data_IF_923476804809
#
_entry.id   IF_923476804809
#
_cell.length_a   1.000
_cell.length_b   1.000
_cell.length_c   1.000
_cell.angle_alpha   90.00
_cell.angle_beta   90.00
_cell.angle_gamma   90.00
#
_symmetry.space_group_name_H-M   'P 1'
#
loop_
_entity.id
_entity.type
_entity.pdbx_description
1 polymer ?
#
# COMPACT_ATOMS: atom_id res chain seq x y z
N UNK A 1 25.89 11.87 -30.17
CA UNK A 1 26.06 12.62 -29.31
C UNK A 1 26.78 12.04 -27.98
N UNK A 2 27.84 12.16 -27.59
CA UNK A 2 28.52 11.53 -26.65
C UNK A 2 28.24 12.58 -25.66
N UNK A 3 28.21 12.03 -24.03
CA UNK A 3 27.53 12.62 -22.89
C UNK A 3 28.84 13.85 -22.70
N UNK A 4 29.88 13.44 -22.91
CA UNK A 4 30.73 14.38 -22.34
C UNK A 4 31.15 15.64 -23.34
N UNK A 5 30.94 15.49 -24.35
CA UNK A 5 30.24 16.41 -25.25
C UNK A 5 29.25 17.59 -25.05
N UNK A 6 27.83 16.92 -24.85
CA UNK A 6 26.96 17.26 -24.19
C UNK A 6 27.31 18.15 -23.07
N UNK A 7 27.84 17.29 -22.50
CA UNK A 7 28.41 18.46 -20.64
C UNK A 7 29.08 19.66 -20.53
N UNK A 8 30.02 19.35 -21.19
CA UNK A 8 30.88 20.63 -21.71
C UNK A 8 30.04 21.93 -22.24
N UNK A 9 28.87 21.31 -23.08
CA UNK A 9 28.52 22.73 -23.91
C UNK A 9 26.94 23.03 -23.67
N UNK A 10 26.03 22.31 -22.65
CA UNK A 10 24.73 22.48 -22.06
C UNK A 10 24.52 23.97 -22.29
N UNK A 11 25.37 24.60 -21.33
CA UNK A 11 25.14 25.80 -21.00
C UNK A 11 25.00 27.23 -22.66
N UNK A 12 25.63 26.73 -23.42
CA UNK A 12 25.97 27.60 -24.65
C UNK A 12 24.81 27.16 -25.34
N UNK A 13 23.53 26.66 -25.38
CA UNK A 13 22.69 25.91 -26.44
C UNK A 13 21.37 26.49 -26.21
N UNK A 14 20.66 26.85 -27.51
CA UNK A 14 19.22 27.34 -27.11
C UNK A 14 18.84 26.47 -26.92
N UNK A 15 16.99 26.48 -25.97
CA UNK A 15 16.15 24.89 -25.82
C UNK A 15 15.86 24.44 -27.05
N UNK A 16 16.00 24.69 -28.12
CA UNK A 16 15.73 24.18 -29.63
C UNK A 16 16.69 23.39 -29.91
N UNK A 17 18.19 23.95 -29.42
CA UNK A 17 19.12 22.80 -29.56
C UNK A 17 19.31 22.17 -29.02
N UNK A 18 19.13 22.37 -27.61
CA UNK A 18 19.24 21.45 -26.30
C UNK A 18 17.78 20.24 -26.22
N UNK A 19 17.06 20.53 -26.76
CA UNK A 19 16.28 19.68 -26.89
C UNK A 19 15.98 18.49 -28.39
N UNK A 20 16.79 19.02 -29.55
CA UNK A 20 17.96 18.43 -30.69
C UNK A 20 18.80 17.33 -29.81
N UNK A 21 19.36 17.92 -29.20
CA UNK A 21 20.74 17.32 -28.80
C UNK A 21 20.17 16.10 -27.51
N UNK A 22 19.48 16.58 -26.97
CA UNK A 22 19.29 15.29 -25.85
C UNK A 22 18.82 14.35 -26.57
N UNK A 23 17.96 14.49 -28.14
CA UNK A 23 17.13 13.59 -28.60
C UNK A 23 18.27 12.64 -29.17
N UNK A 24 19.66 13.16 -29.48
CA UNK A 24 20.67 12.69 -30.19
C UNK A 24 21.75 11.79 -29.20
N UNK A 25 21.07 11.91 -28.01
CA UNK A 25 22.27 11.12 -26.82
C UNK A 25 22.44 9.77 -27.02
N UNK A 26 24.02 9.31 -27.36
CA UNK A 26 24.15 7.57 -27.60
C UNK A 26 24.46 7.12 -26.28
N UNK A 27 25.49 7.79 -25.73
CA UNK A 27 25.63 7.88 -24.24
C UNK A 27 25.20 8.51 -23.22
N UNK A 28 25.13 8.31 -21.78
CA UNK A 28 24.37 9.62 -20.70
C UNK A 28 25.27 9.69 -19.71
N UNK A 29 25.40 10.04 -18.88
CA UNK A 29 26.44 9.78 -17.29
C UNK A 29 25.21 9.08 -16.56
N UNK A 30 25.80 9.23 -15.28
CA UNK A 30 25.60 8.76 -14.16
C UNK A 30 23.70 9.68 -13.73
N UNK A 31 23.02 9.11 -12.96
CA UNK A 31 22.28 10.30 -12.27
C UNK A 31 22.36 11.32 -11.50
N UNK A 32 23.13 11.46 -10.42
CA UNK A 32 23.79 12.74 -10.10
C UNK A 32 24.25 13.59 -11.03
N UNK A 33 25.11 13.11 -12.47
CA UNK A 33 25.42 14.28 -13.41
C UNK A 33 24.25 14.72 -13.64
N UNK A 34 23.43 13.96 -14.51
CA UNK A 34 22.04 14.61 -14.61
C UNK A 34 21.45 15.54 -13.95
N UNK A 35 21.08 15.50 -13.25
CA UNK A 35 20.65 16.37 -11.73
C UNK A 35 21.66 17.68 -11.78
N UNK A 36 22.74 17.61 -11.76
CA UNK A 36 23.74 18.80 -12.41
C UNK A 36 23.46 19.55 -13.80
N UNK A 37 23.01 18.58 -14.63
CA UNK A 37 23.20 19.03 -15.80
C UNK A 37 21.09 19.78 -15.83
N UNK A 38 20.71 19.12 -15.37
CA UNK A 38 19.21 19.40 -15.13
C UNK A 38 18.83 20.86 -14.35
N UNK A 39 20.11 20.97 -13.34
CA UNK A 39 20.26 22.45 -12.44
C UNK A 39 20.78 23.52 -13.71
N UNK A 40 21.64 23.29 -14.82
CA UNK A 40 21.81 23.76 -14.92
C UNK A 40 20.71 24.32 -16.58
N UNK A 41 20.13 23.59 -16.59
CA UNK A 41 18.82 23.54 -18.00
C UNK A 41 18.29 24.60 -17.12
N UNK A 42 17.50 24.54 -16.16
CA UNK A 42 16.44 25.29 -15.86
C UNK A 42 15.25 25.35 -16.23
N UNK A 43 14.79 24.39 -17.25
CA UNK A 43 13.58 23.91 -18.25
C UNK A 43 12.65 22.69 -17.42
N UNK A 44 11.90 22.39 -17.04
CA UNK A 44 11.73 21.13 -16.67
C UNK A 44 11.00 20.31 -17.57
N UNK A 45 10.56 20.83 -18.44
CA UNK A 45 10.10 20.10 -19.89
C UNK A 45 11.15 19.41 -20.58
N UNK A 46 12.30 20.54 -21.05
CA UNK A 46 13.46 19.67 -21.58
C UNK A 46 14.76 18.49 -20.04
N UNK A 47 14.43 19.07 -19.14
CA UNK A 47 14.79 18.03 -17.77
C UNK A 47 14.17 16.93 -18.00
N UNK A 48 12.83 16.62 -17.92
CA UNK A 48 11.87 15.14 -18.31
C UNK A 48 12.37 14.81 -19.31
N UNK A 49 12.31 15.68 -20.71
CA UNK A 49 13.16 14.54 -21.85
C UNK A 49 14.37 14.26 -21.98
N UNK A 50 15.38 14.88 -20.80
CA UNK A 50 16.97 14.36 -20.60
C UNK A 50 16.87 12.92 -19.21
N UNK A 51 15.48 13.15 -18.75
CA UNK A 51 15.49 11.50 -18.01
C UNK A 51 15.05 10.87 -18.84
N UNK A 52 13.89 10.81 -20.12
CA UNK A 52 13.03 10.04 -20.12
C UNK A 52 14.17 9.31 -21.75
N UNK A 53 14.90 10.28 -21.82
CA UNK A 53 16.28 9.77 -22.87
C UNK A 53 16.96 8.82 -22.13
N UNK A 54 17.32 9.09 -20.94
CA UNK A 54 18.69 8.30 -19.90
C UNK A 54 17.92 7.15 -19.48
N UNK A 55 16.68 6.81 -18.77
CA UNK A 55 15.86 6.32 -18.65
C UNK A 55 15.85 5.33 -19.83
N UNK A 56 15.86 5.19 -20.97
CA UNK A 56 15.59 4.64 -22.59
C UNK A 56 17.10 4.04 -22.42
N UNK A 57 18.11 4.71 -22.18
CA UNK A 57 19.25 4.33 -22.41
C UNK A 57 20.25 3.21 -20.98
N UNK A 58 19.00 3.27 -19.98
CA UNK A 58 19.43 1.85 -18.86
C UNK A 58 19.70 2.60 -18.07
N UNK A 59 20.01 3.87 -17.68
CA UNK A 59 20.92 4.52 -16.58
C UNK A 59 19.60 4.26 -15.34
N UNK A 60 20.16 4.02 -14.35
CA UNK A 60 19.67 3.76 -13.03
C UNK A 60 19.81 4.71 -12.57
N UNK A 61 18.75 5.27 -11.17
CA UNK A 61 18.24 5.93 -10.71
C UNK A 61 18.47 5.65 -9.44
N UNK A 62 18.80 5.40 -8.18
CA UNK A 62 18.86 5.31 -7.17
C UNK A 62 17.84 6.27 -6.26
N UNK A 63 17.25 6.37 -5.26
CA UNK A 63 16.29 6.21 -4.42
C UNK A 63 16.29 8.25 -4.10
N UNK A 64 17.57 8.35 -3.46
CA UNK A 64 18.47 8.86 -3.11
C UNK A 64 19.15 10.19 -3.88
N UNK A 65 19.38 9.43 -5.76
CA UNK A 65 19.74 10.82 -6.22
C UNK A 65 18.11 10.83 -7.16
N UNK A 66 16.99 10.59 -7.10
CA UNK A 66 15.62 11.33 -7.07
C UNK A 66 15.21 12.18 -6.90
N UNK A 67 15.45 12.28 -5.24
CA UNK A 67 15.34 13.32 -4.70
C UNK A 67 15.79 14.66 -4.78
N UNK A 68 16.97 14.50 -5.56
CA UNK A 68 17.61 15.82 -6.15
C UNK A 68 17.11 16.74 -7.24
N UNK A 69 16.13 15.69 -8.03
CA UNK A 69 15.56 15.96 -8.84
C UNK A 69 14.15 17.15 -8.40
N UNK A 70 14.19 17.42 -6.97
CA UNK A 70 12.89 18.69 -6.56
C UNK A 70 12.72 19.43 -7.56
N UNK A 71 11.80 20.07 -7.45
CA UNK A 71 11.77 21.38 -8.29
C UNK A 71 12.39 21.67 -9.94
N UNK A 72 13.46 20.80 -10.35
CA UNK A 72 14.27 20.46 -11.59
C UNK A 72 12.88 20.13 -12.33
N UNK A 73 12.13 19.25 -12.05
CA UNK A 73 10.67 18.56 -13.09
C UNK A 73 9.28 18.33 -12.43
N UNK A 74 8.54 17.87 -12.89
CA UNK A 74 7.09 17.61 -12.22
C UNK A 74 7.36 16.93 -11.23
N UNK A 75 6.36 16.70 -10.57
CA UNK A 75 6.09 15.81 -9.86
C UNK A 75 5.65 14.16 -10.50
N UNK A 76 4.98 14.60 -11.63
CA UNK A 76 4.93 13.14 -12.63
C UNK A 76 6.08 12.59 -12.78
N UNK A 77 7.10 13.57 -13.47
CA UNK A 77 8.12 12.84 -14.15
C UNK A 77 8.89 12.30 -12.63
N UNK A 78 9.27 12.99 -12.00
CA UNK A 78 9.72 12.17 -10.64
C UNK A 78 8.67 11.15 -10.24
N UNK A 79 7.90 10.47 -9.99
CA UNK A 79 6.86 9.36 -10.00
C UNK A 79 7.43 8.57 -11.04
N UNK A 80 7.54 9.11 -12.24
CA UNK A 80 7.95 7.83 -13.45
C UNK A 80 9.36 7.55 -13.13
N UNK A 81 10.43 8.39 -12.37
CA UNK A 81 11.51 7.69 -11.75
C UNK A 81 11.62 6.77 -11.24
N UNK A 82 10.76 7.01 -10.03
CA UNK A 82 10.17 5.86 -8.96
C UNK A 82 9.62 4.37 -9.25
N UNK A 83 8.80 4.60 -10.20
CA UNK A 83 8.49 3.30 -10.97
C UNK A 83 9.76 2.55 -11.86
N UNK A 84 10.72 3.86 -12.47
CA UNK A 84 11.36 2.85 -13.19
C UNK A 84 12.29 2.24 -12.53
N UNK A 85 12.88 3.14 -11.18
CA UNK A 85 13.56 2.44 -10.20
C UNK A 85 13.12 1.37 -9.63
N UNK A 86 11.76 1.32 -8.85
CA UNK A 86 11.10 0.18 -8.73
C UNK A 86 11.16 -0.76 -9.56
N UNK A 87 10.79 -0.98 -10.84
CA UNK A 87 10.62 -2.04 -11.89
C UNK A 87 11.95 -2.34 -12.43
N UNK A 88 13.31 -1.88 -12.54
CA UNK A 88 14.83 -2.27 -12.44
C UNK A 88 15.19 -2.79 -10.83
N UNK A 89 14.29 -3.16 -9.83
CA UNK A 89 15.21 -4.00 -8.81
C UNK A 89 15.89 -2.75 -7.98
N UNK A 90 15.49 -1.76 -7.70
CA UNK A 90 16.44 -0.55 -6.28
C UNK A 90 15.32 -1.35 -5.17
N UNK A 91 15.84 -1.50 -4.82
CA UNK A 91 15.38 -1.24 -3.19
C UNK A 91 15.20 -0.23 -2.45
N UNK A 92 14.04 0.43 -1.66
CA UNK A 92 14.04 1.21 -0.94
C UNK A 92 13.89 1.11 0.40
N UNK A 93 14.49 2.28 1.41
CA UNK A 93 14.56 2.36 2.86
C UNK A 93 13.53 3.10 2.89
N UNK A 94 13.32 3.02 4.38
CA UNK A 94 12.30 4.00 5.41
C UNK A 94 13.02 5.59 5.51
N UNK A 95 13.74 5.37 5.57
CA UNK A 95 14.43 6.77 5.37
C UNK A 95 14.43 7.75 3.86
N UNK A 96 14.24 6.71 2.80
CA UNK A 96 14.33 7.07 1.27
C UNK A 96 12.89 7.76 1.36
N UNK A 97 11.36 6.85 1.42
CA UNK A 97 10.49 7.50 1.58
C UNK A 97 10.25 8.48 2.16
N UNK A 98 10.64 8.70 3.68
CA UNK A 98 10.81 10.24 4.40
C UNK A 98 11.22 11.51 3.22
N UNK A 99 12.10 10.88 2.97
CA UNK A 99 12.69 11.78 1.60
C UNK A 99 12.28 12.16 0.51
N UNK A 100 10.92 11.62 -0.08
CA UNK A 100 9.77 11.99 -0.67
C UNK A 100 9.05 12.92 -0.29
N UNK A 101 8.44 12.94 1.57
CA UNK A 101 7.50 13.48 1.72
C UNK A 101 7.30 15.27 1.14
N UNK A 102 6.23 15.70 0.99
CA UNK A 102 6.14 17.13 -0.17
C UNK A 102 6.59 17.11 -1.21
N UNK A 103 7.24 16.17 -1.61
CA UNK A 103 7.96 15.77 -3.48
C UNK A 103 6.50 15.48 -3.95
N UNK A 104 6.26 13.93 -3.49
CA UNK A 104 5.27 13.38 -4.67
C UNK A 104 4.11 13.08 -3.73
N UNK A 105 3.37 12.97 -4.06
CA UNK A 105 1.49 11.94 -3.53
C UNK A 105 1.50 11.64 -2.37
N UNK A 106 0.56 11.15 -1.75
CA UNK A 106 0.65 10.70 -0.82
C UNK A 106 0.37 8.85 -1.29
N UNK A 107 -0.58 8.61 -2.59
CA UNK A 107 -0.47 7.63 -3.09
C UNK A 107 0.90 7.00 -3.61
N UNK A 108 2.04 7.45 -4.25
CA UNK A 108 3.24 7.33 -4.30
C UNK A 108 3.81 6.79 -3.11
N UNK A 109 3.56 7.88 -2.15
CA UNK A 109 4.29 7.11 -0.45
C UNK A 109 3.98 5.68 -0.19
N UNK A 110 2.05 5.97 -0.17
CA UNK A 110 1.68 4.25 -0.10
C UNK A 110 2.16 3.35 -0.71
N UNK A 111 2.70 3.82 -2.39
CA UNK A 111 2.98 2.62 -2.98
C UNK A 111 4.63 2.12 -3.12
N UNK A 112 5.36 3.30 -2.08
CA UNK A 112 6.91 2.91 -1.92
C UNK A 112 6.88 1.92 -0.52
N UNK A 113 6.04 2.35 0.32
CA UNK A 113 6.31 1.09 1.82
C UNK A 113 4.85 -0.29 1.08
N UNK A 114 4.26 -0.05 0.06
CA UNK A 114 3.89 -1.65 -0.20
C UNK A 114 4.92 -2.67 -1.06
N UNK A 115 5.65 -1.79 -1.22
CA UNK A 115 6.49 -2.67 -2.38
C UNK A 115 7.92 -2.99 -1.60
N UNK A 116 7.91 -2.08 -0.03
CA UNK A 116 9.06 -2.78 0.89
C UNK A 116 8.68 -4.13 1.63
N UNK A 117 7.27 -3.82 1.67
CA UNK A 117 6.49 -4.66 2.69
C UNK A 117 6.23 -6.09 0.78
N UNK A 118 6.14 -6.12 0.03
CA UNK A 118 6.09 -7.02 -1.16
C UNK A 118 7.50 -7.69 -1.28
N UNK A 119 8.31 -7.03 -0.84
CA UNK A 119 10.21 -7.57 -0.96
C UNK A 119 9.93 -8.28 0.56
N UNK A 120 9.61 -8.12 1.36
CA UNK A 120 9.48 -8.90 2.69
C UNK A 120 10.53 -8.15 3.46
N UNK A 121 10.65 -6.57 2.95
CA UNK A 121 11.69 -6.22 4.31
C UNK A 121 10.82 -5.93 5.27
N UNK A 122 11.93 -6.37 6.25
CA UNK A 122 11.07 -5.74 7.83
C UNK A 122 10.93 -4.96 8.41
N UNK A 123 10.52 -4.26 8.59
CA UNK A 123 9.88 -2.60 9.36
C UNK A 123 9.87 -3.07 10.78
N UNK A 124 11.17 -2.40 11.90
CA UNK A 124 10.87 -2.27 13.25
C UNK A 124 9.84 -1.01 13.74
N UNK A 125 9.91 -0.93 15.10
CA UNK A 125 8.73 -0.11 15.47
C UNK A 125 9.52 1.56 15.32
N UNK A 126 10.72 1.69 15.05
CA UNK A 126 10.94 3.29 14.79
C UNK A 126 11.12 3.24 13.46
N UNK A 127 11.05 2.56 12.11
CA UNK A 127 10.82 2.78 11.18
C UNK A 127 8.98 3.05 10.77
N UNK A 128 8.16 2.70 11.62
CA UNK A 128 6.51 2.86 11.76
C UNK A 128 6.27 3.54 12.11
N UNK A 129 7.10 4.04 13.40
CA UNK A 129 6.67 5.85 14.02
C UNK A 129 7.24 6.78 13.15
N UNK A 130 8.10 6.27 12.25
CA UNK A 130 9.03 7.74 11.11
C UNK A 130 7.92 7.43 10.43
N UNK A 131 7.06 6.89 9.79
CA UNK A 131 6.08 7.27 8.82
C UNK A 131 5.07 7.21 8.87
N UNK A 132 4.75 7.67 10.57
CA UNK A 132 3.33 7.70 11.04
C UNK A 132 3.02 9.85 10.22
N UNK A 133 2.21 9.72 9.89
CA UNK A 133 1.78 11.40 9.21
C UNK A 133 2.39 11.04 7.96
N UNK A 134 3.42 10.66 7.31
CA UNK A 134 3.79 10.59 5.99
C UNK A 134 2.72 9.41 5.00
N UNK A 135 2.70 8.46 5.66
CA UNK A 135 2.15 7.12 4.69
C UNK A 135 0.89 7.31 5.22
N UNK A 136 0.10 6.38 4.55
CA UNK A 136 -1.32 6.63 5.42
C UNK A 136 -1.91 4.93 6.32
N UNK A 137 -2.17 5.70 7.20
CA UNK A 137 -2.30 4.50 8.55
C UNK A 137 -2.69 3.47 8.10
N UNK A 138 -3.33 2.95 7.12
CA UNK A 138 -3.68 1.57 6.72
C UNK A 138 -2.54 0.88 5.88
N UNK A 139 -1.42 1.83 5.26
CA UNK A 139 -0.82 0.74 5.01
C UNK A 139 0.64 0.67 5.93
N UNK A 140 0.38 1.66 6.86
CA UNK A 140 1.63 1.52 7.95
C UNK A 140 0.66 0.11 8.55
N UNK A 141 -0.53 -0.01 9.03
CA UNK A 141 -1.23 -0.97 9.72
C UNK A 141 -0.97 -2.22 9.26
N UNK A 142 -0.82 -2.40 7.86
CA UNK A 142 -0.92 -3.25 6.85
C UNK A 142 1.04 -4.05 6.84
N UNK A 143 1.82 -3.37 6.82
CA UNK A 143 3.42 -2.82 6.91
C UNK A 143 3.76 -3.91 8.25
N UNK A 144 3.30 -3.13 9.45
CA UNK A 144 3.11 -3.85 10.85
C UNK A 144 3.05 -5.02 10.76
N UNK A 145 1.58 -5.71 10.38
CA UNK A 145 1.81 -6.64 10.67
C UNK A 145 2.24 -7.98 9.63
N UNK A 146 2.69 -7.41 8.50
CA UNK A 146 3.31 -8.01 7.31
C UNK A 146 5.15 -8.44 8.13
N UNK A 147 5.57 -7.24 9.33
CA UNK A 147 6.51 -7.81 9.49
C UNK A 147 7.12 -8.90 9.95
N UNK A 148 8.40 -9.17 10.23
CA UNK A 148 8.63 -10.57 10.94
C UNK A 148 9.08 -10.22 12.33
N UNK A 149 9.54 -8.91 12.33
CA UNK A 149 10.33 -8.40 13.63
C UNK A 149 9.31 -8.98 14.67
N UNK A 150 9.56 -9.19 16.20
CA UNK A 150 8.88 -9.26 17.58
C UNK A 150 9.29 -7.88 17.88
N UNK A 151 8.23 -7.18 18.08
CA UNK A 151 7.69 -5.81 18.95
C UNK A 151 7.82 -6.28 20.23
N UNK A 152 8.56 -5.73 21.18
CA UNK A 152 8.90 -5.43 22.51
C UNK A 152 7.20 -5.10 23.44
N UNK A 153 7.31 -5.07 24.18
CA UNK A 153 6.37 -4.20 25.21
C UNK A 153 6.93 -2.74 25.04
N UNK A 154 7.81 -2.23 25.57
CA UNK A 154 8.35 -1.05 24.93
C UNK A 154 7.69 -0.08 23.59
N UNK A 155 7.99 -1.27 22.52
CA UNK A 155 7.53 -0.92 20.90
C UNK A 155 6.40 -0.58 20.93
N UNK A 156 5.62 -1.80 21.34
CA UNK A 156 4.52 -1.69 21.53
C UNK A 156 3.34 -0.31 22.20
N UNK A 157 4.17 0.09 22.75
CA UNK A 157 3.57 1.73 24.32
C UNK A 157 4.38 2.41 22.77
N UNK A 158 4.78 2.88 21.94
CA UNK A 158 5.37 3.42 21.23
C UNK A 158 4.32 3.51 19.89
N UNK A 159 4.27 2.38 19.20
CA UNK A 159 2.82 2.40 18.65
C UNK A 159 1.48 2.73 19.07
N UNK A 160 1.14 3.09 20.07
CA UNK A 160 0.28 3.34 20.62
C UNK A 160 -0.37 4.52 20.06
N UNK A 161 -1.52 4.62 19.46
CA UNK A 161 -1.98 6.09 18.47
C UNK A 161 -1.80 5.79 16.54
N UNK A 162 -0.15 5.46 16.62
CA UNK A 162 0.47 5.10 15.41
C UNK A 162 -0.58 4.21 14.48
N UNK A 163 -0.61 2.46 14.94
CA UNK A 163 -1.29 1.51 14.40
C UNK A 163 -2.70 1.96 15.05
N UNK A 164 -3.34 1.35 14.15
CA UNK A 164 -4.84 1.07 14.34
C UNK A 164 -5.70 0.34 15.55
N UNK A 165 -5.99 1.23 16.21
CA UNK A 165 -6.67 -0.34 17.72
C UNK A 165 -6.61 -1.65 17.68
N UNK A 166 -7.38 -2.03 16.55
CA UNK A 166 -7.41 -3.36 15.77
C UNK A 166 -6.30 -4.11 15.93
N UNK A 167 -5.23 -3.17 15.23
CA UNK A 167 -3.67 -3.91 15.03
C UNK A 167 -3.38 -3.65 15.56
N UNK A 168 -3.04 -3.16 16.32
CA UNK A 168 -2.43 -2.62 17.79
C UNK A 168 -2.17 -4.27 18.92
N UNK A 169 -3.80 -4.26 19.11
CA UNK A 169 -4.08 -5.57 20.05
C UNK A 169 -4.21 -6.92 19.06
N UNK A 170 -3.89 -6.96 17.91
CA UNK A 170 -3.52 -8.09 17.21
C UNK A 170 -1.91 -8.34 17.05
N UNK A 171 -1.07 -7.32 16.79
CA UNK A 171 0.28 -7.77 17.28
C UNK A 171 0.39 -7.56 18.66
N UNK A 172 -0.23 -7.09 19.90
CA UNK A 172 -0.30 -7.42 21.04
C UNK A 172 -0.34 -9.06 21.77
N UNK A 173 -1.19 -9.87 21.12
CA UNK A 173 -1.10 -10.97 20.81
C UNK A 173 -0.56 -11.72 20.10
N UNK A 174 -0.39 -11.29 19.00
CA UNK A 174 0.36 -12.53 18.43
C UNK A 174 2.38 -12.10 18.89
N UNK A 175 2.28 -11.43 19.59
CA UNK A 175 3.45 -11.18 20.31
C UNK A 175 3.53 -11.70 22.09
N UNK A 176 2.48 -12.16 22.41
CA UNK A 176 2.03 -12.60 23.55
C UNK A 176 2.29 -11.21 24.83
N UNK A 177 1.61 -10.30 24.22
CA UNK A 177 2.30 -9.01 25.50
C UNK A 177 0.36 -8.69 25.81
N UNK A 178 0.66 -8.40 26.78
CA UNK A 178 -0.43 -8.16 27.91
C UNK A 178 -0.46 -6.56 28.72
N UNK A 179 -1.67 -5.94 28.17
CA UNK A 179 -1.08 -4.60 29.31
C UNK A 179 -1.65 -4.84 31.04
N UNK A 180 -0.72 -3.82 31.59
CA UNK A 180 -0.71 -4.48 33.07
C UNK A 180 -0.57 -3.33 33.45
N UNK A 181 -1.57 -2.21 34.00
CA UNK A 181 -0.91 -0.71 34.99
C UNK A 181 -0.58 -0.29 34.07
N UNK A 182 -0.67 0.02 33.12
CA UNK A 182 -0.83 1.23 31.48
C UNK A 182 1.01 0.21 30.75
N UNK A 183 1.29 -0.70 31.41
CA UNK A 183 2.79 -1.26 30.29
C UNK A 183 2.46 -2.74 29.58
N UNK A 184 2.82 -2.58 28.64
CA UNK A 184 2.49 -4.12 28.15
C UNK A 184 4.14 -4.79 28.35
N UNK A 185 3.70 -5.97 29.12
CA UNK A 185 4.43 -7.06 29.33
C UNK A 185 3.99 -8.49 28.74
N UNK A 186 5.66 -9.56 28.74
CA UNK A 186 5.04 -11.12 28.40
C UNK A 186 4.76 -11.36 29.60
N UNK A 187 2.98 -11.70 29.51
CA UNK A 187 3.00 -12.94 30.81
C UNK A 187 3.42 -13.94 30.48
N UNK A 188 4.12 -14.46 31.81
CA UNK A 188 4.36 -15.90 31.75
C UNK A 188 3.44 -16.79 31.03
N UNK A 189 3.11 -17.46 29.89
CA UNK A 189 1.67 -18.80 29.50
C UNK A 189 1.11 -19.12 30.95
N UNK A 190 -0.02 -18.17 31.05
CA UNK A 190 -1.00 -18.79 31.75
C UNK A 190 -0.60 -20.10 32.29
N UNK A 191 -0.83 -20.56 33.40
CA UNK A 191 -0.35 -21.61 33.71
C UNK A 191 -1.84 -22.78 33.17
N UNK A 192 -1.76 -23.51 32.73
CA UNK A 192 -2.64 -24.18 31.66
C UNK A 192 -3.93 -24.41 32.97
N UNK A 193 -5.17 -23.93 32.44
CA UNK A 193 -6.23 -23.99 33.30
C UNK A 193 -6.15 -25.30 33.63
N UNK A 194 -6.00 -25.88 34.78
CA UNK A 194 -6.43 -27.13 35.36
C UNK A 194 -7.51 -27.26 35.64
N UNK A 195 -8.22 -28.14 34.68
CA UNK A 195 -9.95 -28.53 34.44
C UNK A 195 -10.23 -28.72 35.52
N UNK A 196 -10.78 -27.62 36.03
CA UNK A 196 -11.54 -28.23 37.55
C UNK A 196 -12.79 -28.09 37.24
N UNK A 197 -13.08 -29.34 36.83
CA UNK A 197 -14.96 -30.11 36.41
C UNK A 197 -15.46 -29.84 37.31
N UNK A 198 -15.15 -29.12 38.41
CA UNK A 198 -15.87 -28.58 39.15
C UNK A 198 -16.65 -26.98 38.98
N UNK A 199 -16.05 -26.55 38.45
CA UNK A 199 -16.83 -25.25 38.07
C UNK A 199 -17.78 -25.34 36.51
N UNK A 200 -17.57 -26.17 35.42
CA UNK A 200 -18.49 -26.90 34.96
C UNK A 200 -19.72 -27.24 35.43
N UNK A 201 -19.76 -27.67 36.60
CA UNK A 201 -21.00 -28.26 37.41
C UNK A 201 -22.38 -27.09 37.50
N UNK A 202 -21.50 -25.66 37.89
CA UNK A 202 -22.59 -24.69 38.31
C UNK A 202 -22.56 -23.78 37.89
N UNK A 203 -21.70 -23.71 36.00
CA UNK A 203 -22.05 -22.78 35.20
C UNK A 203 -23.50 -23.78 34.26
N UNK A 204 -23.49 -25.00 34.09
CA UNK A 204 -24.70 -25.92 33.18
C UNK A 204 -26.01 -25.45 34.08
N UNK A 205 -25.95 -25.50 35.04
CA UNK A 205 -27.03 -25.16 36.12
C UNK A 205 -27.89 -23.74 36.03
N UNK A 206 -26.92 -22.48 35.72
CA UNK A 206 -27.69 -21.24 35.42
C UNK A 206 -28.31 -21.24 34.22
N UNK A 207 -27.91 -22.05 32.85
CA UNK A 207 -27.94 -21.51 31.68
C UNK A 207 -29.39 -22.57 31.49
N UNK A 208 -29.81 -23.35 32.24
CA UNK A 208 -31.13 -24.15 31.57
C UNK A 208 -32.18 -23.55 32.84
N UNK A 209 -32.59 -22.54 33.53
CA UNK A 209 -33.22 -21.82 33.75
C UNK A 209 -33.68 -20.37 32.56
N UNK A 210 -32.73 -20.44 31.80
CA UNK A 210 -32.88 -18.90 31.06
C UNK A 210 -33.48 -19.66 29.62
N UNK A 211 -33.41 -20.93 28.83
CA UNK A 211 -34.09 -21.62 28.10
C UNK A 211 -35.82 -22.62 28.08
N UNK A 212 -36.86 -21.65 28.27
CA UNK A 212 -37.89 -21.47 27.94
C UNK A 212 -38.71 -20.63 27.29
N UNK A 213 -38.95 -20.51 26.14
CA UNK A 213 -39.42 -20.23 24.88
C UNK A 213 -38.34 -19.18 23.90
N UNK A 214 -38.42 -20.29 22.71
CA UNK A 214 -39.17 -19.80 21.43
C UNK A 214 -38.90 -20.78 20.49
N UNK A 215 -40.03 -21.56 20.25
CA UNK A 215 -40.44 -22.68 19.43
C UNK A 215 -40.16 -21.91 18.02
N UNK A 216 -39.66 -22.55 16.81
CA UNK A 216 -40.00 -22.83 15.65
C UNK A 216 -39.43 -23.66 14.43
N UNK A 217 -39.90 -24.59 14.36
CA UNK A 217 -38.87 -25.35 12.69
C UNK A 217 -38.91 -24.47 11.47
N UNK A 218 -37.90 -24.95 10.99
CA UNK A 218 -38.39 -25.67 9.30
C UNK A 218 -36.86 -26.27 8.96
N UNK A 219 -37.20 -27.98 8.98
CA UNK A 219 -36.31 -28.36 8.09
C UNK A 219 -36.41 -27.83 6.60
N UNK A 220 -35.47 -27.93 5.81
CA UNK A 220 -35.35 -28.53 4.26
C UNK A 220 -34.22 -29.29 4.18
N UNK A 221 -34.08 -30.30 3.45
CA UNK A 221 -33.06 -31.21 3.03
C UNK A 221 -32.99 -30.53 1.36
N UNK A 222 -32.10 -30.50 0.61
CA UNK A 222 -32.04 -31.01 -1.08
C UNK A 222 -30.72 -31.23 -1.09
N UNK A 223 -30.13 -32.11 -1.60
CA UNK A 223 -29.16 -32.87 -2.49
C UNK A 223 -29.23 -32.65 -4.25
N UNK A 224 -28.86 -31.73 -4.81
CA UNK A 224 -28.45 -32.20 -5.73
C UNK A 224 -26.32 -32.19 -6.14
N UNK A 225 -25.88 -33.42 -6.58
CA UNK A 225 -25.01 -33.38 -7.21
C UNK A 225 -25.06 -32.72 -8.54
N UNK A 226 -23.90 -31.89 -9.15
CA UNK A 226 -24.07 -31.72 -10.47
C UNK A 226 -22.25 -31.80 -10.98
N UNK A 227 -22.02 -32.69 -11.30
CA UNK A 227 -20.21 -32.94 -11.39
C UNK A 227 -20.50 -31.94 -12.39
N UNK A 228 -19.21 -31.00 -12.68
CA UNK A 228 -18.72 -30.77 -14.03
C UNK A 228 -17.37 -31.29 -14.16
N UNK A 229 -16.57 -31.33 -14.91
CA UNK A 229 -15.62 -32.17 -15.39
C UNK A 229 -14.14 -31.00 -14.65
N UNK A 230 -13.76 -31.09 -13.96
CA UNK A 230 -12.86 -30.21 -13.52
C UNK A 230 -11.26 -30.81 -14.60
N UNK A 231 -10.66 -29.50 -15.47
CA UNK A 231 -9.46 -29.70 -15.81
C UNK A 231 -8.86 -29.25 -14.25
N UNK A 232 -7.69 -30.63 -14.39
CA UNK A 232 -6.89 -30.92 -13.28
C UNK A 232 -6.08 -29.18 -13.65
N UNK A 233 -5.73 -28.73 -12.13
CA UNK A 233 -5.01 -27.66 -12.00
C UNK A 233 -3.47 -27.78 -12.46
N UNK A 234 -2.95 -29.21 -12.43
CA UNK A 234 -1.97 -29.93 -13.15
C UNK A 234 -1.47 -29.57 -14.49
N UNK A 235 -2.53 -29.97 -15.09
CA UNK A 235 -2.93 -29.69 -16.70
C UNK A 235 -2.37 -28.11 -16.89
N UNK A 236 -3.07 -27.23 -16.47
CA UNK A 236 -2.63 -25.67 -16.89
C UNK A 236 -1.00 -25.32 -16.15
N UNK A 237 -1.00 -25.80 -14.85
CA UNK A 237 0.73 -26.01 -14.28
C UNK A 237 1.92 -26.15 -15.57
N UNK A 238 1.61 -27.43 -16.23
CA UNK A 238 2.10 -27.79 -17.35
C UNK A 238 2.78 -26.98 -18.19
N UNK A 239 0.97 -26.67 -18.76
CA UNK A 239 0.86 -25.59 -19.89
C UNK A 239 1.81 -24.26 -19.45
N UNK A 240 1.62 -24.02 -18.17
CA UNK A 240 2.59 -22.43 -18.43
C UNK A 240 4.01 -22.76 -17.78
N UNK A 241 4.65 -23.77 -18.09
CA UNK A 241 5.79 -24.21 -17.78
C UNK A 241 5.92 -24.01 -19.43
N UNK A 242 5.94 -24.48 -19.92
CA UNK A 242 6.17 -24.19 -21.78
C UNK A 242 6.21 -23.07 -22.27
N UNK A 243 5.51 -21.88 -21.75
CA UNK A 243 5.87 -20.39 -22.61
C UNK A 243 6.84 -20.04 -22.18
N UNK A 244 7.78 -19.08 -22.90
CA UNK A 244 8.93 -18.44 -22.65
C UNK A 244 8.48 -17.36 -21.89
N UNK A 245 9.17 -16.75 -20.64
CA UNK A 245 8.25 -16.12 -19.83
C UNK A 245 8.18 -14.45 -20.15
N UNK A 246 9.33 -14.23 -21.36
CA UNK A 246 8.89 -13.05 -21.76
C UNK A 246 7.42 -12.68 -22.60
N UNK A 247 6.73 -13.71 -22.75
CA UNK A 247 5.56 -13.89 -23.68
C UNK A 247 4.52 -13.59 -22.34
N UNK A 248 4.80 -14.51 -20.91
CA UNK A 248 3.94 -14.02 -20.03
C UNK A 248 4.03 -12.88 -19.39
N UNK A 249 5.04 -12.25 -19.19
CA UNK A 249 4.91 -11.07 -18.68
C UNK A 249 4.04 -9.94 -19.70
N UNK A 250 4.24 -10.29 -21.28
CA UNK A 250 3.61 -9.26 -21.93
C UNK A 250 1.96 -9.40 -21.37
N UNK A 251 1.88 -10.30 -21.02
CA UNK A 251 0.35 -10.91 -20.99
C UNK A 251 -0.44 -10.17 -20.14
N UNK A 252 0.33 -10.57 -18.92
CA UNK A 252 0.08 -9.99 -17.62
C UNK A 252 -0.14 -8.47 -17.46
N UNK A 253 1.27 -7.73 -18.37
CA UNK A 253 0.99 -6.46 -18.33
C UNK A 253 -0.43 -6.02 -19.13
N UNK A 254 -0.66 -6.80 -20.66
CA UNK A 254 -1.42 -6.30 -21.17
C UNK A 254 -3.06 -6.72 -20.09
N UNK A 255 -3.01 -7.56 -19.36
CA UNK A 255 -4.29 -7.58 -18.32
C UNK A 255 -4.05 -6.73 -17.45
N UNK A 256 -3.12 -6.15 -16.77
CA UNK A 256 -2.90 -5.16 -15.88
C UNK A 256 -3.40 -3.36 -16.81
N UNK A 257 -3.35 -3.44 -17.61
CA UNK A 257 -3.35 -2.51 -18.66
C UNK A 257 -4.86 -2.70 -19.01
N UNK A 258 -5.71 -3.71 -19.08
CA UNK A 258 -6.83 -3.83 -19.52
C UNK A 258 -7.89 -3.68 -18.31
N UNK A 259 -7.38 -4.08 -16.70
CA UNK A 259 -7.80 -4.04 -15.37
C UNK A 259 -7.70 -2.27 -15.43
N UNK A 260 -7.11 -1.41 -15.87
CA UNK A 260 -7.39 -0.55 -15.65
C UNK A 260 -7.96 0.49 -16.25
N UNK A 261 -8.10 0.14 -17.22
CA UNK A 261 -8.90 0.12 -19.02
C UNK A 261 -10.63 -0.40 -18.67
N UNK A 262 -10.70 -1.69 -18.06
CA UNK A 262 -11.97 -1.97 -17.61
C UNK A 262 -12.71 -1.45 -16.43
N UNK A 263 -13.28 0.33 -16.73
CA UNK A 263 -13.51 1.08 -15.77
C UNK A 263 -14.96 0.42 -15.09
N UNK A 264 -14.45 0.24 -13.77
CA UNK A 264 -15.41 -0.26 -13.02
C UNK A 264 -16.08 1.55 -13.12
N UNK A 265 -17.71 1.72 -13.42
CA UNK A 265 -18.24 2.94 -13.04
C UNK A 265 -18.09 3.50 -11.88
N UNK A 266 -16.90 4.25 -11.88
CA UNK A 266 -17.03 5.03 -10.45
C UNK A 266 -18.56 5.62 -10.54
N UNK A 267 -18.95 4.40 -8.89
CA UNK A 267 -20.25 5.00 -8.68
C UNK A 267 -19.99 6.69 -8.35
N UNK A 268 -20.80 7.38 -8.75
CA UNK A 268 -21.20 8.97 -8.53
C UNK A 268 -21.78 8.67 -7.52
N UNK A 269 -21.26 8.83 -6.44
CA UNK A 269 -21.79 8.84 -4.74
C UNK A 269 -22.18 10.38 -4.83
N UNK A 270 -23.44 10.85 -4.07
CA UNK A 270 -24.31 11.51 -3.85
C UNK A 270 -24.30 12.48 -2.81
N UNK A 271 -24.42 13.30 -2.43
CA UNK A 271 -24.79 13.88 -0.89
C UNK A 271 -26.75 13.07 -0.73
N UNK A 272 -26.67 12.54 0.91
CA UNK A 272 -27.68 11.50 0.62
C UNK A 272 -27.74 10.61 0.63
N UNK A 273 -27.02 9.99 -0.02
CA UNK A 273 -26.60 8.06 -0.39
C UNK A 273 -26.26 7.40 1.13
N UNK A 274 -27.42 6.07 1.52
CA UNK A 274 -26.84 5.21 1.71
C UNK A 274 -25.69 4.50 1.60
N UNK A 275 -24.51 4.16 2.46
CA UNK A 275 -23.40 3.61 2.04
C UNK A 275 -23.00 2.95 3.66
N UNK A 276 -22.23 1.56 3.14
CA UNK A 276 -21.77 0.98 4.07
C UNK A 276 -20.25 1.52 4.10
N UNK A 277 -19.48 1.67 5.04
CA UNK A 277 -18.15 1.57 5.04
C UNK A 277 -17.24 0.04 5.19
N UNK A 278 -16.74 -0.37 4.15
CA UNK A 278 -16.05 -1.27 3.66
C UNK A 278 -15.18 -2.23 4.80
N UNK A 279 -14.86 -1.31 5.57
CA UNK A 279 -13.70 -1.96 6.56
C UNK A 279 -14.30 -1.99 8.05
N UNK A 280 -15.27 -1.10 8.33
CA UNK A 280 -16.08 -1.58 9.65
C UNK A 280 -17.42 -2.06 9.54
N UNK A 281 -17.95 -2.40 8.62
CA UNK A 281 -19.32 -2.56 7.74
C UNK A 281 -19.95 -2.42 8.75
N UNK A 282 -20.15 -0.56 8.85
CA UNK A 282 -20.73 0.17 9.39
C UNK A 282 -21.79 1.03 8.25
N UNK A 283 -22.81 0.83 8.92
CA UNK A 283 -23.66 1.74 7.56
C UNK A 283 -24.09 3.12 8.03
N UNK A 284 -23.92 3.93 7.29
CA UNK A 284 -24.09 5.44 7.64
C UNK A 284 -24.55 6.18 5.92
N UNK A 285 -24.75 7.52 6.29
CA UNK A 285 -25.15 8.55 4.99
C UNK A 285 -24.01 9.62 4.42
N UNK A 286 -23.85 9.79 3.35
CA UNK A 286 -23.36 10.76 2.49
C UNK A 286 -23.64 12.16 3.20
N UNK A 287 -23.27 12.95 3.61
CA UNK A 287 -23.75 14.19 4.19
C UNK A 287 -23.25 15.73 3.84
N UNK A 288 -22.16 15.39 3.11
CA UNK A 288 -21.23 16.63 2.60
C UNK A 288 -19.97 15.41 1.86
N UNK A 289 -19.68 15.73 0.25
CA UNK A 289 -18.46 16.28 -0.35
C UNK A 289 -17.56 16.48 -0.52
N UNK A 290 -16.45 16.45 -0.08
CA UNK A 290 -15.80 17.55 -0.74
C UNK A 290 -14.13 17.35 -1.37
N UNK A 291 -14.42 17.58 -2.32
CA UNK A 291 -13.04 16.73 -3.82
C UNK A 291 -13.56 15.20 -3.34
N UNK A 292 -12.47 14.51 -3.51
CA UNK A 292 -12.39 12.84 -3.34
C UNK A 292 -13.04 12.55 -1.92
N UNK A 293 -13.12 13.08 -1.05
CA UNK A 293 -13.50 13.43 0.24
C UNK A 293 -15.17 13.07 0.76
N UNK A 294 -15.49 11.80 1.32
CA UNK A 294 -17.27 11.49 1.58
C UNK A 294 -16.95 12.04 3.35
N UNK A 295 -18.10 13.08 3.61
CA UNK A 295 -18.33 13.09 4.77
C UNK A 295 -19.45 11.92 5.32
N UNK A 296 -19.16 11.21 5.98
CA UNK A 296 -20.55 9.85 6.43
C UNK A 296 -20.98 10.27 7.20
N UNK A 297 -21.70 10.52 7.89
CA UNK A 297 -22.67 9.84 9.62
C UNK A 297 -22.76 9.02 9.58
N UNK A 298 -22.38 7.88 10.83
CA UNK A 298 -23.17 6.92 11.21
C UNK A 298 -24.15 6.79 11.38
N UNK A 299 -24.90 5.52 11.26
CA UNK A 299 -26.20 5.32 11.81
C UNK A 299 -26.24 5.02 13.17
N UNK A 300 -24.84 4.68 13.70
CA UNK A 300 -24.69 3.75 15.00
C UNK A 300 -24.15 5.12 15.44
N UNK A 301 -25.03 6.14 16.53
CA UNK A 301 -24.29 7.12 17.51
C UNK A 301 -23.71 8.61 16.42
N UNK A 302 -24.75 8.74 15.57
CA UNK A 302 -24.22 9.76 14.92
C UNK A 302 -22.68 10.55 14.56
N UNK A 303 -21.66 9.60 14.63
CA UNK A 303 -20.12 10.17 14.25
C UNK A 303 -20.13 10.52 12.75
N UNK A 304 -19.39 11.54 12.71
CA UNK A 304 -19.23 11.56 11.38
C UNK A 304 -17.79 11.89 11.21
N UNK A 305 -17.11 10.72 9.95
CA UNK A 305 -15.82 10.38 9.49
C UNK A 305 -16.05 10.82 7.81
N UNK A 306 -14.70 10.88 7.82
CA UNK A 306 -14.56 11.30 6.27
C UNK A 306 -13.95 10.22 5.76
N UNK A 307 -14.32 9.73 4.45
CA UNK A 307 -13.51 8.54 3.57
C UNK A 307 -13.59 8.36 2.33
N UNK A 308 -12.58 8.31 1.33
CA UNK A 308 -12.90 7.81 -0.56
C UNK A 308 -13.42 6.80 -0.25
N UNK A 309 -14.06 7.22 -1.74
CA UNK A 309 -14.57 6.42 -2.76
C UNK A 309 -14.90 5.06 -2.88
N UNK A 310 -13.53 4.52 -2.63
CA UNK A 310 -13.08 2.80 -2.62
C UNK A 310 -13.18 2.33 -1.25
N UNK A 311 -13.48 3.31 -0.15
CA UNK A 311 -13.58 2.95 1.03
C UNK A 311 -15.49 2.45 1.54
N UNK A 312 -16.17 3.04 0.46
CA UNK A 312 -17.58 3.30 0.32
C UNK A 312 -18.18 1.80 -0.40
N UNK A 313 -19.21 1.53 -0.18
CA UNK A 313 -19.67 0.71 -0.69
C UNK A 313 -21.49 0.86 -0.91
N UNK A 314 -21.79 1.14 -1.89
CA UNK A 314 -23.53 1.86 -1.86
C UNK A 314 -24.88 0.42 -1.20
N UNK A 315 -25.39 1.00 -0.75
CA UNK A 315 -26.19 0.31 0.13
C UNK A 315 -28.03 0.24 -0.68
#
# INVERSE_FOLDING_TARGET
MEWDDFYERVENWSKSTLSQRISSLKTIGEAWEISDIAELIKDQALNAKLIKKAMSLGVKFPFEDIVSFEGLVSKETICQMIDYALNHGESISTDEILGFEGIVDQDTLDMLLHSMVNRKISLNADDLLDLDGVVSKSVIDRAALASTLQFSGDDMAYLEGVLSPRVHRELCDKNGLYEVDGEYRKLAKPPAKKNNKASEARSKGLYEAAKIDSYSDSNTDSNTEGAVPGISLWTLLVALISFPFTLLFKIIRIFAFLSLFSGKKTEEFCVGDPVLVRYSQTEGRIIDINGSHFMVSMYDGGKVDSYQAYELERI
#
